data_IF_966281868450
#
_entry.id   IF_966281868450
#
_cell.length_a   1.000
_cell.length_b   1.000
_cell.length_c   1.000
_cell.angle_alpha   90.00
_cell.angle_beta   90.00
_cell.angle_gamma   90.00
#
_symmetry.space_group_name_H-M   'P 1'
#
loop_
_entity.id
_entity.type
_entity.pdbx_description
1 polymer ?
#
# COMPACT_ATOMS: atom_id res chain seq x y z
N UNK A 1 -3.50 13.38 2.89
CA UNK A 1 -3.53 12.47 2.09
C UNK A 1 -2.57 11.78 1.94
N UNK A 2 -2.75 10.97 1.98
CA UNK A 2 -1.27 9.47 1.55
C UNK A 2 -0.93 9.90 0.20
N UNK A 3 0.18 9.95 -0.56
CA UNK A 3 0.78 10.56 -1.64
C UNK A 3 1.45 8.87 -1.72
N UNK A 4 1.09 8.49 -2.93
CA UNK A 4 2.14 7.02 -2.96
C UNK A 4 2.54 7.39 -4.65
N UNK A 5 3.96 7.36 -4.55
CA UNK A 5 4.56 7.03 -5.90
C UNK A 5 5.73 5.76 -6.32
N UNK A 6 5.47 5.27 -7.43
CA UNK A 6 5.99 4.33 -7.79
C UNK A 6 6.97 4.89 -8.87
N UNK A 7 8.47 4.29 -8.79
CA UNK A 7 9.44 5.33 -9.72
C UNK A 7 10.55 3.58 -10.05
N UNK A 8 10.85 3.92 -11.11
CA UNK A 8 12.21 3.38 -12.14
C UNK A 8 13.10 4.40 -12.11
N UNK A 9 14.51 3.80 -11.93
CA UNK A 9 15.45 4.26 -12.20
C UNK A 9 16.16 3.63 -13.07
N UNK A 10 17.02 3.90 -14.23
CA UNK A 10 17.96 2.76 -15.08
C UNK A 10 19.37 3.01 -14.40
N UNK A 11 19.87 1.91 -14.49
CA UNK A 11 21.23 1.38 -13.57
C UNK A 11 22.03 0.91 -14.33
N UNK A 12 23.09 0.09 -14.78
CA UNK A 12 23.98 -0.22 -15.09
C UNK A 12 23.59 -2.17 -15.33
N UNK A 13 23.23 -2.37 -14.24
CA UNK A 13 22.66 -3.54 -13.88
C UNK A 13 20.70 -3.91 -14.11
N UNK A 14 20.32 -2.85 -14.38
CA UNK A 14 19.30 -2.95 -14.62
C UNK A 14 18.54 -1.93 -13.93
N UNK A 15 17.18 -1.58 -14.13
CA UNK A 15 15.84 -0.61 -13.24
C UNK A 15 16.12 -0.23 -12.07
N UNK A 16 16.39 -0.09 -10.75
CA UNK A 16 15.97 0.13 -9.63
C UNK A 16 14.58 1.02 -9.29
N UNK A 17 13.78 -0.11 -9.16
CA UNK A 17 12.65 0.44 -8.19
C UNK A 17 12.44 1.07 -6.83
N UNK A 18 11.72 2.04 -6.67
CA UNK A 18 11.45 2.39 -5.42
C UNK A 18 9.94 2.63 -5.29
N UNK A 19 9.28 2.12 -4.27
CA UNK A 19 7.87 2.54 -3.65
C UNK A 19 7.73 3.93 -2.41
N UNK A 20 7.39 4.30 -2.41
CA UNK A 20 7.44 5.41 -1.64
C UNK A 20 5.98 6.12 -0.88
N UNK A 21 5.39 5.72 0.19
CA UNK A 21 3.89 6.93 0.91
C UNK A 21 4.73 7.68 2.02
N UNK A 22 4.26 8.60 1.80
CA UNK A 22 4.02 10.06 2.59
C UNK A 22 2.50 10.20 3.15
N UNK A 23 2.61 11.12 4.42
CA UNK A 23 1.46 12.14 4.69
C UNK A 23 0.36 11.06 5.56
N UNK A 24 -0.64 11.56 5.96
CA UNK A 24 -1.83 11.60 6.19
C UNK A 24 -3.02 11.03 5.54
N UNK A 25 -4.28 9.99 5.58
CA UNK A 25 -4.96 9.83 4.79
C UNK A 25 -6.31 10.84 4.99
N UNK A 26 -5.86 11.36 6.35
CA UNK A 26 -7.36 12.40 6.83
C UNK A 26 -8.44 11.63 6.88
N UNK A 27 -8.77 10.25 7.15
CA UNK A 27 -9.69 9.41 7.01
C UNK A 27 -10.86 9.55 8.19
N UNK A 28 -10.26 9.80 9.26
CA UNK A 28 -10.50 9.36 10.85
C UNK A 28 -9.34 10.43 11.61
N UNK A 29 -10.11 10.35 12.61
CA UNK A 29 -8.53 10.35 13.97
C UNK A 29 -7.99 9.54 14.41
N UNK A 30 -6.52 9.71 14.58
CA UNK A 30 -5.47 8.39 14.94
C UNK A 30 -5.55 7.46 15.60
N UNK A 31 -5.74 6.33 15.12
CA UNK A 31 -6.17 5.19 16.06
C UNK A 31 -7.18 4.77 15.93
N UNK A 32 -8.27 5.48 14.31
CA UNK A 32 -9.88 4.88 13.76
C UNK A 32 -9.46 5.03 12.53
N UNK A 33 -8.65 5.33 12.36
CA UNK A 33 -8.79 5.77 10.59
C UNK A 33 -7.61 4.42 10.16
N UNK A 34 -8.78 3.70 9.18
CA UNK A 34 -8.72 2.37 8.40
C UNK A 34 -7.97 2.56 7.19
N UNK A 35 -7.96 3.93 6.58
CA UNK A 35 -7.29 4.09 5.32
C UNK A 35 -5.84 4.33 5.53
N UNK A 36 -5.68 5.11 6.87
CA UNK A 36 -4.27 4.75 7.57
C UNK A 36 -3.59 3.51 7.86
N UNK A 37 -4.64 2.50 7.96
CA UNK A 37 -3.93 1.41 8.52
C UNK A 37 -3.70 0.32 7.72
N UNK A 38 -4.48 0.81 6.21
CA UNK A 38 -4.60 -0.04 5.04
C UNK A 38 -3.15 0.33 4.53
N UNK A 39 -2.81 1.44 4.16
CA UNK A 39 -1.81 1.71 3.51
C UNK A 39 -0.57 1.48 4.24
N UNK A 40 -0.60 1.46 5.70
CA UNK A 40 0.58 1.21 6.59
C UNK A 40 1.17 -0.32 6.80
N UNK A 41 -0.02 -1.15 6.30
CA UNK A 41 0.04 -2.14 6.17
C UNK A 41 0.61 -3.13 4.83
N UNK A 42 0.22 -2.22 3.92
CA UNK A 42 0.82 -2.81 2.73
C UNK A 42 2.46 -2.37 2.57
N UNK A 43 2.52 -1.33 2.83
CA UNK A 43 4.19 -0.40 3.21
C UNK A 43 4.99 -1.43 4.31
N UNK A 44 4.35 -1.47 5.43
CA UNK A 44 5.19 -2.97 5.92
C UNK A 44 5.57 -4.07 6.07
N UNK A 45 4.44 -4.65 5.02
CA UNK A 45 3.92 -6.10 4.60
C UNK A 45 5.29 -5.82 3.95
N UNK A 46 5.24 -5.02 3.01
CA UNK A 46 6.42 -4.76 1.65
C UNK A 46 7.92 -4.71 2.43
N UNK A 47 8.13 -4.01 3.24
CA UNK A 47 9.36 -3.76 3.87
C UNK A 47 9.66 -5.48 5.13
N UNK A 48 8.49 -5.86 5.62
CA UNK A 48 8.69 -7.12 6.18
C UNK A 48 9.32 -8.36 5.23
N UNK A 49 8.78 -8.17 4.22
CA UNK A 49 9.02 -9.49 3.22
C UNK A 49 10.43 -8.83 2.47
N UNK A 50 10.70 -8.24 2.54
CA UNK A 50 12.02 -7.62 1.64
C UNK A 50 13.23 -7.24 2.66
N UNK A 51 13.11 -7.91 4.24
CA UNK A 51 14.06 -7.71 5.43
C UNK A 51 15.62 -8.46 5.46
N UNK A 52 15.57 -9.52 4.67
CA UNK A 52 16.89 -10.39 4.34
C UNK A 52 17.04 -10.11 2.56
N UNK A 53 17.08 -9.88 2.19
CA UNK A 53 17.22 -9.73 0.87
C UNK A 53 18.34 -8.15 0.32
N UNK A 54 19.32 -8.73 -0.09
CA UNK A 54 20.44 -7.78 -0.40
C UNK A 54 19.99 -6.72 -1.13
N UNK A 55 19.09 -7.20 -2.08
CA UNK A 55 19.15 -6.01 -3.20
C UNK A 55 18.15 -4.97 -2.63
N UNK A 56 17.77 -5.32 -1.52
CA UNK A 56 16.63 -3.87 -1.08
C UNK A 56 16.74 -3.44 -0.08
N UNK A 57 16.28 -2.23 0.30
CA UNK A 57 16.51 -1.05 1.33
C UNK A 57 15.21 -0.40 1.52
N UNK A 58 15.08 -0.14 3.06
CA UNK A 58 14.12 0.74 2.81
C UNK A 58 14.44 1.70 4.20
N UNK A 59 13.66 3.01 4.08
CA UNK A 59 13.97 4.24 5.01
C UNK A 59 12.65 4.41 5.45
N UNK A 60 12.93 5.15 6.17
CA UNK A 60 11.86 6.02 7.48
C UNK A 60 12.46 7.58 7.50
N UNK A 61 11.20 8.37 7.33
CA UNK A 61 11.80 9.67 7.84
C UNK A 61 10.63 9.93 8.65
N UNK A 62 10.34 11.17 9.53
CA UNK A 62 9.47 11.50 10.14
C UNK A 62 9.24 13.29 10.23
N UNK A 63 8.83 13.68 8.98
CA UNK A 63 8.30 14.70 8.41
C UNK A 63 7.10 15.48 9.23
N UNK A 64 7.13 16.97 9.23
CA UNK A 64 6.44 18.13 9.94
C UNK A 64 4.87 17.84 9.00
N UNK A 65 4.57 16.89 7.80
CA UNK A 65 3.69 16.92 6.96
C UNK A 65 3.09 15.49 7.30
N UNK A 66 4.22 14.65 8.23
CA UNK A 66 3.54 12.88 8.30
C UNK A 66 5.00 12.47 8.09
N UNK A 67 4.71 10.74 8.53
CA UNK A 67 5.37 10.03 8.02
C UNK A 67 5.69 9.68 6.67
N UNK A 68 6.91 9.25 6.14
CA UNK A 68 7.47 9.11 4.84
C UNK A 68 8.29 7.83 4.81
N UNK A 69 7.95 6.90 4.20
CA UNK A 69 8.61 5.78 4.39
C UNK A 69 8.62 4.87 2.48
N UNK A 70 10.03 4.67 2.66
CA UNK A 70 10.49 4.34 0.90
C UNK A 70 11.06 2.86 0.94
N UNK A 71 10.70 2.25 -0.15
CA UNK A 71 11.36 0.53 -0.48
C UNK A 71 11.60 0.83 -1.83
N UNK A 72 13.27 0.71 -1.79
CA UNK A 72 14.04 0.74 -2.82
C UNK A 72 14.42 -0.75 -3.47
N UNK A 73 14.94 -1.33 -4.36
CA UNK A 73 15.67 -2.56 -4.70
C UNK A 73 15.90 -2.30 -6.14
N UNK A 74 17.21 -2.61 -5.64
CA UNK A 74 18.24 -2.79 -6.81
C UNK A 74 18.07 -3.77 -7.71
N UNK A 75 18.60 -3.54 -9.16
CA UNK A 75 18.60 -4.75 -9.85
C UNK A 75 20.17 -5.62 -9.56
N UNK A 76 20.34 -7.04 -10.20
CA UNK A 76 19.28 -7.50 -10.51
C UNK A 76 18.33 -8.14 -9.81
N UNK A 77 17.13 -8.32 -10.00
CA UNK A 77 16.26 -8.24 -8.58
C UNK A 77 15.95 -10.09 -8.86
N UNK A 78 15.64 -10.77 -7.91
CA UNK A 78 14.85 -11.92 -7.82
C UNK A 78 13.27 -11.84 -8.43
N UNK A 79 12.88 -12.64 -9.42
CA UNK A 79 10.82 -12.54 -9.69
C UNK A 79 9.86 -12.30 -8.89
N UNK A 80 10.49 -12.78 -7.26
CA UNK A 80 9.42 -12.90 -6.24
C UNK A 80 9.25 -11.33 -5.94
N UNK A 81 10.54 -10.10 -5.90
CA UNK A 81 10.40 -9.57 -5.13
C UNK A 81 10.09 -8.20 -6.31
N UNK A 82 9.99 -8.73 -7.74
CA UNK A 82 9.19 -7.85 -8.06
C UNK A 82 7.49 -8.19 -8.12
N UNK A 83 7.50 -9.20 -8.52
CA UNK A 83 5.88 -9.47 -7.49
C UNK A 83 5.56 -9.18 -6.62
N UNK A 84 6.32 -8.60 -5.50
CA UNK A 84 5.82 -8.57 -4.05
C UNK A 84 5.66 -6.99 -4.51
N UNK A 85 6.45 -6.10 -5.12
CA UNK A 85 6.42 -4.67 -5.36
C UNK A 85 5.03 -4.29 -6.69
N UNK A 86 4.97 -5.47 -7.34
CA UNK A 86 3.40 -5.41 -8.27
C UNK A 86 2.33 -6.17 -7.13
N UNK A 87 2.28 -6.95 -6.27
CA UNK A 87 1.20 -6.90 -5.42
C UNK A 87 0.91 -5.70 -4.73
N UNK A 88 1.88 -4.90 -3.89
CA UNK A 88 1.69 -3.71 -3.12
C UNK A 88 1.30 -2.58 -3.92
N UNK A 89 1.62 -2.31 -5.33
CA UNK A 89 1.25 -1.35 -6.11
C UNK A 89 -0.14 -1.55 -6.60
N UNK A 90 -0.82 -2.51 -6.69
CA UNK A 90 -2.24 -3.17 -7.08
C UNK A 90 -3.16 -2.73 -5.59
N UNK A 91 -2.77 -2.97 -4.41
CA UNK A 91 -3.30 -2.96 -3.31
C UNK A 91 -3.33 -1.18 -2.88
N UNK A 92 -2.76 -0.35 -3.52
CA UNK A 92 -2.22 1.18 -3.25
C UNK A 92 -3.42 1.93 -4.22
N UNK A 93 -3.60 1.26 -5.86
CA UNK A 93 -4.07 1.47 -6.63
C UNK A 93 -5.61 1.68 -6.22
N UNK A 94 -5.85 -0.42 -5.48
CA UNK A 94 -7.30 -0.50 -5.08
C UNK A 94 -7.75 1.00 -3.81
N UNK A 95 -6.63 0.98 -2.67
CA UNK A 95 -6.90 2.54 -2.07
C UNK A 95 -7.20 3.58 -2.58
N UNK A 96 -6.40 4.39 -3.99
CA UNK A 96 -7.03 5.60 -4.32
C UNK A 96 -8.29 5.27 -5.16
N UNK A 97 -8.58 4.29 -5.73
CA UNK A 97 -9.99 4.38 -6.36
C UNK A 97 -10.96 4.00 -5.61
N UNK A 98 -10.70 3.33 -4.27
CA UNK A 98 -11.84 3.58 -2.95
C UNK A 98 -11.92 4.82 -2.16
N UNK A 99 -10.90 5.50 -1.99
CA UNK A 99 -10.71 7.02 -1.19
C UNK A 99 -10.17 7.51 -2.13
N UNK A 100 -10.42 8.21 -2.80
CA UNK A 100 -9.36 9.06 -3.99
C UNK A 100 -9.10 10.61 -2.84
N UNK A 101 -10.48 10.84 -2.05
CA UNK A 101 -9.53 11.86 -1.85
C UNK A 101 -8.73 11.80 -0.75
N UNK A 102 -8.95 11.09 0.28
CA UNK A 102 -7.54 10.10 0.94
C UNK A 102 -6.05 10.16 0.48
N UNK A 103 -6.15 8.88 -0.28
CA UNK A 103 -5.07 8.55 -0.83
C UNK A 103 -4.97 8.86 -2.79
N UNK A 104 -3.64 8.76 -2.69
CA UNK A 104 -3.48 9.21 -4.30
C UNK A 104 -2.50 8.68 -4.97
N UNK A 105 -2.21 7.54 -5.93
CA UNK A 105 -1.17 6.64 -6.24
C UNK A 105 -1.02 7.25 -7.71
N UNK A 106 0.37 7.00 -8.05
CA UNK A 106 1.06 7.55 -8.87
C UNK A 106 2.33 6.33 -9.51
N UNK A 107 1.70 5.80 -10.54
CA UNK A 107 3.32 4.64 -11.13
C UNK A 107 3.54 5.39 -12.58
N UNK A 108 5.08 5.90 -11.91
CA UNK A 108 5.94 6.56 -12.57
C UNK A 108 6.69 6.21 -13.79
N UNK A 109 6.62 4.75 -13.71
CA UNK A 109 7.67 3.95 -14.04
C UNK A 109 7.68 3.53 -15.92
N UNK A 110 6.37 4.19 -16.23
CA UNK A 110 6.43 3.96 -17.83
C UNK A 110 5.19 2.83 -17.85
N UNK A 111 4.99 1.70 -17.15
CA UNK A 111 4.80 0.36 -17.21
C UNK A 111 2.72 0.74 -16.88
N UNK A 112 2.86 1.82 -16.04
CA UNK A 112 1.60 1.66 -15.40
C UNK A 112 0.16 1.63 -16.18
N UNK A 113 0.19 1.69 -17.49
CA UNK A 113 -1.12 2.37 -18.03
C UNK A 113 -1.82 0.76 -18.65
N UNK A 114 -0.84 -0.49 -18.51
CA UNK A 114 -1.16 -1.84 -18.74
C UNK A 114 -2.19 -2.35 -17.68
N UNK A 115 -1.84 -1.40 -16.30
CA UNK A 115 -2.74 -2.31 -15.09
C UNK A 115 -3.85 -1.80 -15.01
N UNK A 116 -3.92 -0.07 -15.44
CA UNK A 116 -5.54 0.33 -15.47
C UNK A 116 -6.84 -0.45 -16.43
N UNK A 117 -5.98 -0.83 -17.05
CA UNK A 117 -7.17 -1.41 -17.62
C UNK A 117 -8.08 -2.70 -17.32
N UNK A 118 -7.59 -3.10 -16.70
CA UNK A 118 -7.94 -4.56 -16.30
C UNK A 118 -8.34 -4.05 -14.49
N UNK A 119 -8.80 -3.42 -13.74
CA UNK A 119 -9.86 -2.53 -12.94
C UNK A 119 -10.65 -1.90 -13.16
N UNK A 120 -10.63 -1.42 -14.87
CA UNK A 120 -11.94 -0.92 -15.43
C UNK A 120 -12.84 -2.01 -15.62
N UNK A 121 -12.62 -3.36 -16.07
CA UNK A 121 -13.39 -4.22 -16.26
C UNK A 121 -14.36 -4.63 -14.68
N UNK A 122 -13.72 -4.44 -13.78
CA UNK A 122 -14.79 -4.36 -12.05
C UNK A 122 -15.52 -3.33 -12.06
N UNK A 123 -15.54 -1.99 -12.82
CA UNK A 123 -16.03 -0.93 -12.53
C UNK A 123 -17.56 -0.65 -13.53
N UNK A 124 -17.45 -1.98 -14.55
CA UNK A 124 -18.72 -1.57 -15.33
C UNK A 124 -19.92 -2.57 -14.44
N UNK A 125 -19.60 -2.90 -13.32
CA UNK A 125 -21.07 -3.99 -12.30
C UNK A 125 -21.65 -2.77 -12.24
N UNK A 126 -23.18 -2.69 -13.02
CA UNK A 126 -24.29 -1.33 -12.64
C UNK A 126 -23.71 -1.08 -11.27
N UNK A 127 -23.87 0.33 -11.01
CA UNK A 127 -24.45 0.98 -9.96
C UNK A 127 -25.13 0.94 -8.68
N UNK A 128 -24.37 -0.04 -8.28
CA UNK A 128 -24.09 -0.61 -6.60
C UNK A 128 -24.00 0.17 -5.60
N UNK A 129 -24.56 0.71 -4.50
CA UNK A 129 -24.78 1.13 -3.40
C UNK A 129 -23.21 0.54 -2.72
N UNK A 130 -22.85 1.18 -2.18
CA UNK A 130 -21.06 0.82 -0.95
C UNK A 130 -21.91 -0.32 -0.86
N UNK A 131 -20.92 -1.45 -0.79
CA UNK A 131 -21.50 -2.52 0.02
C UNK A 131 -21.78 -2.23 1.76
N UNK A 132 -22.72 -2.98 2.02
CA UNK A 132 -22.88 -2.53 3.38
C UNK A 132 -21.60 -3.16 3.95
N UNK A 133 -21.80 -2.07 5.30
CA UNK A 133 -20.95 -2.49 5.91
C UNK A 133 -20.45 -3.46 6.74
N UNK A 134 -19.32 -4.50 6.82
CA UNK A 134 -19.35 -5.73 6.97
C UNK A 134 -19.57 -5.69 8.79
N UNK A 135 -20.49 -6.31 9.35
CA UNK A 135 -20.85 -6.27 10.56
C UNK A 135 -19.15 -6.65 10.98
N UNK A 136 -18.79 -6.14 12.29
CA UNK A 136 -17.65 -6.09 13.12
C UNK A 136 -17.65 -7.53 13.43
N UNK A 137 -17.05 -8.25 13.36
CA UNK A 137 -16.94 -9.29 14.15
C UNK A 137 -17.05 -9.42 15.42
N UNK A 138 -18.01 -10.08 16.28
CA UNK A 138 -18.65 -9.57 17.27
C UNK A 138 -16.96 -10.17 18.55
N UNK A 139 -16.99 -9.28 19.12
CA UNK A 139 -15.69 -9.93 20.18
C UNK A 139 -16.69 -10.93 20.70
N UNK A 140 -15.88 -11.78 20.68
CA UNK A 140 -16.18 -13.19 21.46
C UNK A 140 -15.72 -12.97 23.44
N UNK A 141 -16.47 -12.13 23.83
CA UNK A 141 -16.16 -12.07 25.36
C UNK A 141 -15.66 -13.45 25.78
N UNK A 142 -13.98 -12.72 25.99
CA UNK A 142 -13.54 -14.21 26.66
C UNK A 142 -14.28 -14.47 28.35
N UNK A 143 -14.44 -15.92 28.19
CA UNK A 143 -14.84 -16.16 29.45
C UNK A 143 -13.78 -15.70 31.03
N UNK A 144 -14.63 -14.72 31.64
CA UNK A 144 -13.97 -13.96 32.91
C UNK A 144 -13.50 -15.53 33.64
N UNK A 145 -12.41 -15.36 34.21
CA UNK A 145 -11.88 -16.52 35.08
C UNK A 145 -12.15 -16.14 36.39
N UNK A 146 -13.30 -16.61 36.67
CA UNK A 146 -13.11 -16.26 38.10
C UNK A 146 -12.35 -17.21 38.91
N UNK A 147 -11.54 -16.30 39.51
CA UNK A 147 -10.02 -16.51 40.62
C UNK A 147 -11.09 -17.01 41.52
N UNK A 148 -10.87 -18.33 41.98
CA UNK A 148 -11.27 -18.31 43.74
C UNK A 148 -10.27 -18.19 44.54
#
# INVERSE_FOLDING_TARGET
MIKVNYTELDGPAGPTCRLEASGHAGYAPAGQDIVCAGASTLMQTLVYLLAGEESAKSDAWDEPEGPRLAVTAAAPRKPWVEGAFEFVKAGFALLAERYPDNVRFADLSGRGEQCMVDLQLFAEGEGGAAPPPVPAPALSRAPQQQAI
#
